data_IF_716437976649
#
_entry.id   IF_716437976649
#
_cell.length_a   1.000
_cell.length_b   1.000
_cell.length_c   1.000
_cell.angle_alpha   90.00
_cell.angle_beta   90.00
_cell.angle_gamma   90.00
#
_symmetry.space_group_name_H-M   'P 1'
#
loop_
_entity.id
_entity.type
_entity.pdbx_description
1 polymer ?
#
# COMPACT_ATOMS: atom_id res chain seq x y z
N UNK A 1 -6.64 1.51 -20.03
CA UNK A 1 -5.32 0.58 -19.26
C UNK A 1 -5.34 1.72 -18.57
N UNK A 2 -4.59 1.35 -17.48
CA UNK A 2 -4.28 2.54 -15.95
C UNK A 2 -2.79 2.99 -16.70
N UNK A 3 -3.18 4.26 -17.71
CA UNK A 3 -2.04 4.95 -18.62
C UNK A 3 -0.94 5.97 -18.03
N UNK A 4 -1.27 5.54 -16.61
CA UNK A 4 -0.65 6.76 -15.91
C UNK A 4 0.33 6.77 -14.31
N UNK A 5 0.65 5.69 -14.40
CA UNK A 5 1.85 5.10 -13.45
C UNK A 5 3.36 4.63 -14.66
N UNK A 6 3.97 5.82 -14.67
CA UNK A 6 5.10 5.35 -15.47
C UNK A 6 5.64 4.07 -16.46
N UNK A 7 5.31 4.14 -17.69
CA UNK A 7 6.08 2.70 -18.48
C UNK A 7 6.76 1.99 -18.45
N UNK A 8 6.51 0.47 -18.04
CA UNK A 8 7.49 -0.61 -18.05
C UNK A 8 7.01 -1.71 -17.29
N UNK A 9 5.80 -2.34 -16.66
CA UNK A 9 5.46 -3.17 -16.03
C UNK A 9 4.16 -3.60 -15.21
N UNK A 10 3.06 -2.88 -14.93
CA UNK A 10 1.95 -2.94 -14.70
C UNK A 10 2.13 -2.92 -13.58
N UNK A 11 2.30 -3.78 -12.83
CA UNK A 11 2.29 -4.12 -11.63
C UNK A 11 3.46 -4.15 -10.31
N UNK A 12 4.45 -4.17 -11.13
CA UNK A 12 5.74 -3.85 -10.37
C UNK A 12 5.62 -2.42 -9.58
N UNK A 13 5.19 -1.39 -10.74
CA UNK A 13 5.88 -0.25 -10.48
C UNK A 13 4.58 0.53 -9.82
N UNK A 14 3.37 -0.08 -10.32
CA UNK A 14 1.81 -0.03 -9.08
C UNK A 14 2.13 -0.42 -7.88
N UNK A 15 2.45 -1.73 -7.56
CA UNK A 15 3.32 -1.71 -5.80
C UNK A 15 4.37 -1.15 -5.50
N UNK A 16 5.02 -0.61 -6.02
CA UNK A 16 6.33 0.56 -5.80
C UNK A 16 5.45 1.35 -5.28
N UNK A 17 4.84 1.92 -6.27
CA UNK A 17 3.94 3.72 -5.66
C UNK A 17 3.06 3.35 -4.26
N UNK A 18 2.08 2.25 -4.36
CA UNK A 18 0.72 2.12 -3.56
C UNK A 18 2.27 1.69 -2.41
N UNK A 19 3.30 1.10 -2.07
CA UNK A 19 4.11 1.34 -1.21
C UNK A 19 4.66 2.19 -0.42
N UNK A 20 5.14 3.14 -1.70
CA UNK A 20 5.31 4.30 -1.12
C UNK A 20 4.35 5.66 -0.26
N UNK A 21 3.39 5.45 -1.65
CA UNK A 21 2.10 6.14 -0.48
C UNK A 21 1.70 5.76 0.76
N UNK A 22 1.59 4.54 1.15
CA UNK A 22 1.02 3.74 2.52
C UNK A 22 2.24 4.65 3.18
N UNK A 23 3.29 3.61 3.27
CA UNK A 23 4.65 4.59 4.15
C UNK A 23 4.92 5.96 4.85
N UNK A 24 4.38 6.63 3.31
CA UNK A 24 4.76 8.07 3.92
C UNK A 24 2.86 8.67 4.50
N UNK A 25 2.04 7.84 4.98
CA UNK A 25 1.29 8.07 5.15
C UNK A 25 1.06 8.53 7.21
N UNK A 26 2.30 7.76 6.96
CA UNK A 26 2.59 8.04 8.75
C UNK A 26 1.84 7.92 9.96
N UNK A 27 0.74 6.92 9.55
CA UNK A 27 0.15 6.22 11.03
C UNK A 27 0.38 4.52 10.73
N UNK A 28 0.92 4.04 11.17
CA UNK A 28 0.66 2.41 10.81
C UNK A 28 0.15 2.17 12.32
N UNK A 29 -0.88 1.29 11.87
CA UNK A 29 -1.48 0.12 13.01
C UNK A 29 -0.33 -0.92 13.28
N UNK A 30 -0.47 -1.18 15.03
CA UNK A 30 0.15 -2.49 15.42
C UNK A 30 0.15 -4.20 14.42
N UNK A 31 0.49 -4.67 14.05
CA UNK A 31 0.08 -6.24 13.72
C UNK A 31 0.28 -7.06 14.69
N UNK A 32 0.83 -6.70 15.43
CA UNK A 32 1.39 -7.74 17.07
C UNK A 32 2.69 -7.93 16.44
N UNK A 33 3.74 -8.73 17.29
CA UNK A 33 4.70 -8.92 16.98
C UNK A 33 6.20 -8.77 16.62
N UNK A 34 5.86 -7.42 16.85
CA UNK A 34 6.62 -6.00 16.62
C UNK A 34 6.91 -5.97 15.42
N UNK A 35 5.21 -6.08 14.37
CA UNK A 35 5.30 -6.03 13.21
C UNK A 35 3.91 -4.28 12.88
N UNK A 36 4.57 -3.49 12.21
CA UNK A 36 3.74 -2.42 11.67
C UNK A 36 3.31 -2.53 10.31
N UNK A 37 1.71 -2.00 10.68
CA UNK A 37 0.79 -2.04 9.21
C UNK A 37 0.08 -1.06 8.43
N UNK A 38 1.03 -0.79 7.12
CA UNK A 38 0.73 0.67 6.77
C UNK A 38 -0.07 0.48 5.75
N UNK A 39 -1.24 1.36 5.89
CA UNK A 39 -2.45 1.16 4.90
C UNK A 39 -3.26 2.54 4.42
N UNK A 40 -2.97 2.90 3.14
CA UNK A 40 -4.03 4.35 3.32
C UNK A 40 -4.69 4.23 1.82
N UNK A 41 -5.37 4.81 1.69
CA UNK A 41 -6.37 5.04 0.32
C UNK A 41 -5.65 5.93 -0.84
N UNK A 42 -5.62 5.08 -1.80
CA UNK A 42 -4.36 5.54 -3.02
C UNK A 42 -5.51 5.47 -4.62
N UNK A 43 -6.06 6.24 -4.48
CA UNK A 43 -6.88 6.40 -5.89
C UNK A 43 -5.90 6.39 -7.31
N UNK A 44 -6.41 5.61 -8.41
CA UNK A 44 -5.64 5.40 -9.19
C UNK A 44 -6.59 5.91 -10.20
N UNK A 45 -6.06 7.03 -11.24
CA UNK A 45 -6.17 7.68 -12.07
C UNK A 45 -5.59 7.24 -13.49
N UNK A 46 -6.47 7.04 -14.97
CA UNK A 46 -6.84 7.30 -16.19
C UNK A 46 -5.57 8.18 -16.48
N UNK A 47 -5.32 8.43 -18.01
CA UNK A 47 -4.45 9.88 -18.25
C UNK A 47 -5.28 10.72 -18.69
N UNK A 48 -6.22 10.53 -19.29
CA UNK A 48 -7.94 11.47 -18.97
C UNK A 48 -7.50 12.37 -17.37
N UNK A 49 -7.56 11.74 -16.42
CA UNK A 49 -7.70 12.27 -14.86
C UNK A 49 -9.04 11.51 -14.50
N UNK A 50 -9.67 10.59 -15.60
CA UNK A 50 -10.67 9.32 -14.85
C UNK A 50 -10.78 9.03 -14.06
N UNK A 51 -11.52 8.95 -12.77
CA UNK A 51 -10.86 7.47 -11.85
C UNK A 51 -11.21 6.37 -12.38
N UNK A 52 -10.09 5.86 -12.13
CA UNK A 52 -9.56 3.95 -12.39
C UNK A 52 -9.93 2.85 -11.34
N UNK A 53 -10.06 3.26 -10.16
CA UNK A 53 -10.07 2.61 -8.49
C UNK A 53 -9.20 3.28 -7.75
N UNK A 54 -9.66 2.74 -6.34
CA UNK A 54 -9.17 3.07 -4.95
C UNK A 54 -8.86 1.87 -4.58
N UNK A 55 -7.17 1.93 -4.35
CA UNK A 55 -6.93 0.70 -3.49
C UNK A 55 -6.20 1.30 -2.05
N UNK A 56 -6.49 0.19 -1.11
CA UNK A 56 -6.00 0.13 0.64
C UNK A 56 -4.74 -0.35 0.62
N UNK A 57 -3.48 -0.50 -0.21
CA UNK A 57 -2.77 -1.52 -0.22
C UNK A 57 -2.09 -2.01 1.60
N UNK A 58 -1.78 -2.68 1.67
CA UNK A 58 -1.26 -3.55 3.12
C UNK A 58 0.66 -3.52 2.95
N UNK A 59 0.61 -2.69 3.86
CA UNK A 59 2.39 -3.15 3.81
C UNK A 59 2.56 -3.55 5.38
N UNK A 60 3.38 -4.98 5.74
CA UNK A 60 3.70 -5.15 7.18
C UNK A 60 5.11 -4.97 7.24
N UNK A 61 5.43 -4.13 7.98
CA UNK A 61 7.27 -3.87 8.32
C UNK A 61 7.16 -4.11 9.45
N UNK A 62 9.04 -4.57 9.75
CA UNK A 62 9.16 -4.76 11.02
C UNK A 62 9.82 -3.52 11.81
N UNK A 63 8.68 -3.31 13.12
CA UNK A 63 9.07 -2.62 13.93
C UNK A 63 10.35 -2.21 14.26
N UNK A 64 11.23 -3.40 14.65
CA UNK A 64 12.38 -3.55 14.84
C UNK A 64 13.59 -2.63 14.08
N UNK A 65 13.34 -3.03 12.77
CA UNK A 65 14.80 -2.53 11.86
C UNK A 65 14.05 -2.16 10.28
N UNK A 66 12.55 -1.50 10.66
CA UNK A 66 12.00 -1.07 9.49
C UNK A 66 12.13 -1.65 7.81
N UNK A 67 12.21 -2.62 7.96
CA UNK A 67 12.43 -3.71 6.78
C UNK A 67 10.85 -4.34 6.58
N UNK A 68 10.19 -3.65 5.41
CA UNK A 68 9.20 -4.90 4.39
C UNK A 68 9.46 -6.43 4.25
N UNK A 69 8.40 -6.71 5.24
CA UNK A 69 7.87 -8.30 5.42
C UNK A 69 7.80 -8.77 4.24
N UNK A 70 6.31 -7.71 4.02
CA UNK A 70 5.23 -7.70 3.07
C UNK A 70 4.61 -6.66 2.39
N UNK A 71 4.19 -7.05 1.07
CA UNK A 71 3.35 -5.69 0.86
C UNK A 71 2.44 -6.44 -0.57
N UNK A 72 0.89 -6.31 -0.57
CA UNK A 72 0.05 -6.59 -1.11
C UNK A 72 -1.25 -5.72 -1.41
N UNK A 73 -1.87 -5.70 -2.65
CA UNK A 73 -2.59 -4.55 -3.32
C UNK A 73 -3.92 -5.74 -2.56
N UNK A 74 -4.56 -4.65 -1.42
CA UNK A 74 -6.04 -4.92 -1.21
C UNK A 74 -6.98 -3.50 -1.60
N UNK A 75 -8.34 -3.59 -1.75
CA UNK A 75 -9.64 -2.84 -1.91
C UNK A 75 -9.92 -2.05 -0.52
N UNK A 76 -9.43 -3.06 0.39
CA UNK A 76 -10.27 -2.75 1.97
C UNK A 76 -8.47 -2.74 2.49
N UNK A 77 -8.60 -2.25 3.68
CA UNK A 77 -7.21 -2.30 4.62
C UNK A 77 -7.57 -3.79 5.12
N UNK A 78 -6.85 -4.56 5.14
CA UNK A 78 -6.13 -5.58 6.16
C UNK A 78 -5.31 -5.18 7.00
N UNK A 79 -5.16 -4.62 7.49
CA UNK A 79 -4.49 -4.40 9.02
C UNK A 79 -5.48 -4.73 9.87
N UNK A 80 -5.59 -6.20 9.80
CA UNK A 80 -6.74 -6.31 10.92
C UNK A 80 -5.45 -6.41 12.05
N UNK A 81 -5.34 -5.48 12.96
CA UNK A 81 -4.58 -5.84 14.09
C UNK A 81 -4.79 -6.43 14.86
N UNK A 82 -3.49 -7.23 15.78
CA UNK A 82 -3.67 -8.48 16.53
C UNK A 82 -4.42 -7.62 17.81
N UNK A 83 -5.75 -7.94 17.91
CA UNK A 83 -6.49 -8.07 19.20
C UNK A 83 -6.28 -8.67 20.29
N UNK A 84 -4.93 -8.15 21.42
CA UNK A 84 -5.12 -8.97 22.77
C UNK A 84 -6.49 -8.77 23.13
#
# INVERSE_FOLDING_TARGET
MIDGVGGGGNWNDLMMFMTDRAISADDPESEGDEKLCYSTSVELHRSDGSLAGVYNPTIIVSANNHKVITSYPTTVPDCAGFHD
#
